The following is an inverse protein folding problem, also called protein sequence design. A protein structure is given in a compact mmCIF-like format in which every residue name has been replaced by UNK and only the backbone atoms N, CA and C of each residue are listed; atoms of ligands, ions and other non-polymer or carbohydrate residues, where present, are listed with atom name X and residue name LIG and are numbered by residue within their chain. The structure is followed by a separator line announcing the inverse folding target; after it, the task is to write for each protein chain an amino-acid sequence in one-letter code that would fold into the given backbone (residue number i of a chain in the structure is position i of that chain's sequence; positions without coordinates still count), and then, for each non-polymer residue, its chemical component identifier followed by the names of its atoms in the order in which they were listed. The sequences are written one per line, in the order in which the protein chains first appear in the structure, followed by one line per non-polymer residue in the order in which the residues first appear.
data_IF_386143976665
#
_entry.id   IF_386143976665
#
_cell.length_a   1.000
_cell.length_b   1.000
_cell.length_c   1.000
_cell.angle_alpha   90.00
_cell.angle_beta   90.00
_cell.angle_gamma   90.00
#
_symmetry.space_group_name_H-M   'P 1'
#
loop_
_entity.id
_entity.type
_entity.pdbx_description
1 polymer ?
#
# COMPACT_ATOMS: atom_id res chain seq x y z
N UNK A 1 -31.78 13.82 9.04
CA UNK A 1 -30.27 13.30 9.67
C UNK A 1 -29.70 11.75 8.78
N UNK A 2 -28.95 12.03 7.88
CA UNK A 2 -28.46 10.95 7.44
C UNK A 2 -27.04 10.95 8.10
N UNK A 3 -27.12 9.66 8.63
CA UNK A 3 -25.56 9.28 8.96
C UNK A 3 -24.74 8.52 7.73
N UNK A 4 -23.72 9.60 8.00
CA UNK A 4 -22.72 9.32 6.95
C UNK A 4 -22.06 7.79 6.71
N UNK A 5 -22.19 7.23 5.29
CA UNK A 5 -21.90 6.25 5.03
C UNK A 5 -20.33 6.13 5.28
N UNK A 6 -20.03 5.60 6.70
CA UNK A 6 -18.46 5.24 7.28
C UNK A 6 -18.38 4.15 6.38
N UNK A 7 -17.51 4.47 5.37
CA UNK A 7 -16.47 3.79 4.47
C UNK A 7 -15.58 3.48 5.72
N UNK A 8 -15.46 1.52 6.18
CA UNK A 8 -14.39 1.53 6.25
C UNK A 8 -13.55 1.28 5.80
N UNK A 9 -12.37 2.47 5.60
CA UNK A 9 -11.19 2.94 5.36
C UNK A 9 -10.26 2.45 6.28
N UNK A 10 -9.10 0.90 5.95
CA UNK A 10 -8.78 0.73 6.61
C UNK A 10 -7.48 1.27 6.31
N UNK A 11 -6.69 2.52 7.39
CA UNK A 11 -5.32 2.79 6.99
C UNK A 11 -4.33 1.78 7.44
N UNK A 12 -3.25 1.59 7.27
CA UNK A 12 -2.17 1.07 7.38
C UNK A 12 -1.00 2.11 7.45
N UNK A 13 -0.47 2.61 8.61
CA UNK A 13 0.53 3.45 8.20
C UNK A 13 2.04 3.41 9.27
N UNK A 14 2.73 2.83 7.92
CA UNK A 14 4.23 2.38 8.16
C UNK A 14 5.59 3.32 7.91
N UNK A 15 5.10 4.38 7.70
CA UNK A 15 5.83 5.75 7.19
C UNK A 15 7.29 5.85 8.46
N UNK A 16 8.20 6.08 7.95
CA UNK A 16 9.58 6.21 8.05
C UNK A 16 10.32 4.69 9.03
N UNK A 17 9.54 3.73 8.92
CA UNK A 17 9.53 2.72 9.20
C UNK A 17 11.02 1.77 8.42
N UNK A 18 11.90 1.11 9.25
CA UNK A 18 13.56 0.31 9.16
C UNK A 18 12.51 -1.16 8.23
N UNK A 19 11.77 -1.25 7.77
CA UNK A 19 10.85 -2.26 6.95
C UNK A 19 12.04 -2.27 5.89
N UNK A 20 12.03 -3.84 5.06
CA UNK A 20 13.17 -4.02 4.05
C UNK A 20 11.90 -5.03 3.31
N UNK A 21 10.85 -5.20 3.95
CA UNK A 21 9.90 -5.87 2.87
C UNK A 21 8.25 -6.17 3.61
N UNK A 22 7.25 -6.17 2.58
CA UNK A 22 6.24 -6.45 3.28
C UNK A 22 5.36 -8.20 3.52
N UNK A 23 5.11 -8.66 4.82
CA UNK A 23 4.88 -9.92 4.88
C UNK A 23 3.60 -10.47 3.77
N UNK A 24 3.52 -11.82 3.06
CA UNK A 24 2.41 -12.08 2.40
C UNK A 24 1.04 -11.91 3.24
N UNK A 25 1.08 -12.26 4.40
CA UNK A 25 -0.32 -12.04 5.26
C UNK A 25 -0.59 -10.72 4.96
N UNK A 26 -0.25 -9.39 4.12
CA UNK A 26 -0.73 -8.01 3.43
C UNK A 26 -1.88 -8.28 2.91
N UNK A 27 -1.79 -9.53 1.72
CA UNK A 27 -3.26 -9.35 1.08
C UNK A 27 -4.09 -10.13 1.89
N UNK A 28 -4.75 -10.35 3.66
CA UNK A 28 -5.50 -10.78 4.21
C UNK A 28 -5.99 -9.16 4.76
N UNK A 29 -5.21 -8.18 4.16
CA UNK A 29 -6.19 -6.88 4.52
C UNK A 29 -7.37 -6.78 3.57
N UNK A 30 -8.53 -6.96 4.28
CA UNK A 30 -9.92 -7.47 3.65
C UNK A 30 -10.51 -5.74 4.37
N UNK A 31 -10.51 -4.62 3.18
CA UNK A 31 -10.82 -3.40 3.38
C UNK A 31 -9.97 -2.43 2.63
N UNK A 32 -11.39 -1.38 2.22
CA UNK A 32 -10.71 -0.59 1.33
C UNK A 32 -9.52 0.24 2.45
N UNK A 33 -7.88 -0.74 1.84
CA UNK A 33 -7.12 0.30 2.59
C UNK A 33 -6.11 0.95 1.92
N UNK A 34 -5.86 2.40 2.93
CA UNK A 34 -4.72 3.18 2.05
C UNK A 34 -3.13 2.24 3.33
N UNK A 35 -2.34 1.73 2.29
CA UNK A 35 -0.75 1.56 2.80
C UNK A 35 0.10 2.66 2.39
N UNK A 36 0.52 3.28 3.65
CA UNK A 36 1.54 4.30 3.82
C UNK A 36 2.78 3.82 4.06
N UNK A 37 3.70 4.22 3.23
CA UNK A 37 5.32 3.48 3.15
C UNK A 37 6.28 4.72 3.39
N UNK A 38 5.49 5.42 3.20
CA UNK A 38 6.43 6.93 3.63
C UNK A 38 7.89 6.58 3.80
N UNK A 39 8.93 7.02 3.19
CA UNK A 39 10.38 7.36 3.56
C UNK A 39 10.79 5.75 4.53
N UNK A 40 10.40 4.80 3.94
CA UNK A 40 10.58 3.52 4.10
C UNK A 40 12.00 3.33 3.44
N UNK A 41 12.64 3.94 3.78
CA UNK A 41 14.14 4.31 2.97
C UNK A 41 15.08 2.62 3.09
N UNK A 42 14.54 1.73 4.16
CA UNK A 42 15.21 0.36 3.58
C UNK A 42 13.94 -0.40 2.52
N UNK A 43 12.98 -0.23 3.02
CA UNK A 43 12.21 -1.16 1.57
C UNK A 43 12.85 -1.69 0.27
N UNK A 44 13.41 -2.76 -0.37
CA UNK A 44 13.59 -2.97 -1.15
C UNK A 44 12.87 -3.60 -1.99
N UNK A 45 11.67 -3.82 -1.95
CA UNK A 45 10.71 -4.67 -2.29
C UNK A 45 9.59 -4.79 -1.59
N UNK A 46 8.30 -4.90 -2.64
CA UNK A 46 6.64 -5.18 -2.29
C UNK A 46 6.49 -7.08 -2.42
N UNK A 47 5.82 -7.50 -1.80
CA UNK A 47 5.30 -8.85 -2.64
C UNK A 47 4.90 -8.64 -3.71
N UNK A 48 5.47 -10.03 -4.65
CA UNK A 48 4.60 -10.16 -6.01
C UNK A 48 3.19 -10.05 -5.76
N UNK A 49 2.38 -10.70 -4.57
CA UNK A 49 1.47 -10.69 -4.70
C UNK A 49 0.93 -9.75 -3.70
N UNK A 50 1.11 -8.42 -3.98
CA UNK A 50 0.61 -7.15 -3.51
C UNK A 50 -0.65 -6.84 -4.09
N UNK A 51 -0.59 -7.30 -5.54
CA UNK A 51 -1.74 -7.43 -6.32
C UNK A 51 -3.21 -8.10 -5.84
N UNK A 52 -3.22 -9.00 -4.57
CA UNK A 52 -4.54 -9.75 -4.13
C UNK A 52 -4.81 -9.03 -2.83
N UNK A 53 -4.27 -7.37 -2.44
CA UNK A 53 -5.13 -6.83 -2.12
C UNK A 53 -6.50 -6.28 -3.34
N UNK A 54 -7.38 -6.75 -3.44
CA UNK A 54 -8.60 -6.32 -4.40
C UNK A 54 -9.20 -4.99 -4.09
N UNK A 55 -8.92 -4.71 -2.70
CA UNK A 55 -9.56 -3.93 -2.30
C UNK A 55 -8.46 -2.52 -1.72
N UNK A 56 -6.92 -2.25 -2.19
CA UNK A 56 -6.34 -1.56 -1.70
C UNK A 56 -6.67 -0.18 -2.64
N UNK A 57 -6.82 0.90 -2.31
CA UNK A 57 -6.93 1.77 -3.13
C UNK A 57 -5.83 3.01 -2.88
N UNK A 58 -4.97 2.93 -2.17
CA UNK A 58 -3.98 4.10 -2.14
C UNK A 58 -2.83 3.42 -1.72
N UNK A 59 -1.52 3.26 -2.41
CA UNK A 59 -0.20 2.84 -2.00
C UNK A 59 1.08 3.92 -2.08
N UNK A 60 1.02 4.73 -0.91
CA UNK A 60 2.28 6.06 -0.87
C UNK A 60 3.65 5.04 -0.62
N UNK A 61 4.72 5.36 -1.28
CA UNK A 61 5.99 5.14 -1.79
C UNK A 61 6.49 6.08 -1.81
N UNK A 62 6.19 7.42 -1.54
CA UNK A 62 7.46 8.31 -1.46
C UNK A 62 8.51 8.24 -0.49
N UNK A 63 9.41 8.80 -0.87
CA UNK A 63 10.67 8.63 -0.03
C UNK A 63 11.50 7.19 -0.03
N UNK A 64 10.98 5.85 -0.41
CA UNK A 64 11.38 4.79 -0.43
C UNK A 64 12.74 4.46 -1.08
N UNK A 65 14.04 5.57 -0.88
CA UNK A 65 15.06 5.22 -1.83
C UNK A 65 15.45 3.92 -2.54
N UNK A 66 15.73 3.20 -1.32
CA UNK A 66 16.23 1.81 -1.79
C UNK A 66 15.22 0.56 -2.67
N UNK A 67 13.53 1.25 -3.04
CA UNK A 67 12.93 0.23 -3.80
C UNK A 67 13.28 0.54 -5.46
N UNK A 68 13.95 -0.86 -5.49
CA UNK A 68 14.31 -0.99 -6.72
C UNK A 68 13.33 -1.48 -7.72
N UNK A 69 12.04 -2.13 -7.54
CA UNK A 69 10.85 -2.72 -8.39
C UNK A 69 9.22 -2.57 -7.97
N UNK A 70 8.77 -1.85 -8.30
CA UNK A 70 7.47 -2.13 -7.97
C UNK A 70 7.06 -3.65 -8.70
N UNK A 71 6.27 -4.04 -8.47
CA UNK A 71 5.41 -5.57 -9.06
C UNK A 71 4.51 -4.82 -10.44
N UNK A 72 4.99 -5.05 -11.76
CA UNK A 72 4.30 -4.71 -12.75
C UNK A 72 2.66 -5.23 -12.81
N UNK A 73 2.17 -5.96 -11.95
CA UNK A 73 0.91 -6.20 -11.46
C UNK A 73 0.22 -5.36 -10.70
N UNK A 74 0.95 -4.62 -9.98
CA UNK A 74 0.21 -3.51 -9.51
C UNK A 74 -0.14 -2.68 -10.17
N UNK A 75 -0.57 -1.55 -11.63
CA UNK A 75 -1.28 -1.24 -11.64
C UNK A 75 -2.37 -1.68 -12.65
N UNK A 76 -2.87 -3.17 -12.43
CA UNK A 76 -3.82 -3.94 -13.28
C UNK A 76 -4.71 -4.24 -12.08
N UNK A 77 -4.66 -3.62 -10.74
CA UNK A 77 -5.86 -2.94 -9.99
C UNK A 77 -6.04 -2.23 -10.46
N UNK A 78 -7.74 -2.51 -10.91
CA UNK A 78 -8.62 -1.02 -11.13
C UNK A 78 -8.81 0.22 -10.45
N UNK A 79 -8.58 -0.44 -8.89
CA UNK A 79 -8.76 0.99 -8.00
C UNK A 79 -7.43 1.29 -7.14
N UNK A 80 -6.67 0.78 -7.41
CA UNK A 80 -5.51 1.31 -6.98
C UNK A 80 -4.59 2.38 -7.13
N UNK A 81 -4.54 3.52 -6.55
CA UNK A 81 -4.09 4.46 -6.94
C UNK A 81 -2.48 4.88 -6.31
N UNK A 82 -1.48 4.71 -6.94
CA UNK A 82 0.00 4.37 -6.41
C UNK A 82 1.08 5.87 -6.13
N UNK A 83 1.09 6.34 -5.52
CA UNK A 83 1.54 7.45 -4.79
C UNK A 83 3.34 7.50 -5.06
N UNK A 84 3.95 8.29 -5.47
CA UNK A 84 5.44 8.39 -5.38
C UNK A 84 5.32 9.63 -5.28
N UNK A 85 4.47 10.85 -4.79
CA UNK A 85 4.06 11.82 -4.42
C UNK A 85 3.28 12.14 -3.29
N UNK A 86 3.93 11.71 -2.56
CA UNK A 86 2.84 11.95 -1.36
C UNK A 86 3.25 12.75 -0.07
#
# INVERSE_FOLDING_TARGET
MTIPYYSHLLELHLEGTAIRGLPASIELLSGNVLLNLKDCKNLKSLPSTINGLRLLRTLCLSGCSKLKKVPENLGKVESLEVRLSC
#
